data_IF_170628152217
#
_entry.id   IF_170628152217
#
_cell.length_a   1.000
_cell.length_b   1.000
_cell.length_c   1.000
_cell.angle_alpha   90.00
_cell.angle_beta   90.00
_cell.angle_gamma   90.00
#
_symmetry.space_group_name_H-M   'P 1'
#
loop_
_entity.id
_entity.type
_entity.pdbx_description
1 polymer ?
#
# COMPACT_ATOMS: atom_id res chain seq x y z
N UNK A 1 -70.73 48.64 2.68
CA UNK A 1 -71.15 47.02 1.64
C UNK A 1 -69.94 45.74 2.24
N UNK A 2 -70.27 45.10 2.34
CA UNK A 2 -70.32 43.58 2.44
C UNK A 2 -68.80 43.00 2.95
N UNK A 3 -68.45 42.24 3.96
CA UNK A 3 -69.31 41.09 4.13
C UNK A 3 -68.61 40.16 5.13
N UNK A 4 -68.85 40.13 6.68
CA UNK A 4 -68.34 38.79 6.98
C UNK A 4 -67.36 38.00 7.66
N UNK A 5 -66.93 38.08 8.71
CA UNK A 5 -66.22 37.44 9.91
C UNK A 5 -66.11 35.62 9.49
N UNK A 6 -65.29 34.97 10.16
CA UNK A 6 -65.15 33.92 10.73
C UNK A 6 -64.38 32.65 9.70
N UNK A 7 -63.94 31.41 10.54
CA UNK A 7 -62.53 31.41 10.74
C UNK A 7 -62.25 29.50 10.48
N UNK A 8 -61.25 29.33 11.61
CA UNK A 8 -60.67 28.21 11.32
C UNK A 8 -59.47 27.63 10.21
N UNK A 9 -58.78 26.48 10.20
CA UNK A 9 -58.01 25.89 10.95
C UNK A 9 -56.72 25.85 11.49
N UNK A 10 -56.03 25.63 12.31
CA UNK A 10 -54.30 25.22 12.66
C UNK A 10 -54.33 23.70 11.95
N UNK A 11 -53.53 23.47 11.58
CA UNK A 11 -53.23 21.97 11.72
C UNK A 11 -51.26 22.10 11.95
N UNK A 12 -51.56 21.92 13.00
CA UNK A 12 -50.42 21.50 13.76
C UNK A 12 -50.34 20.02 13.01
N UNK A 13 -48.49 20.08 12.42
CA UNK A 13 -48.35 18.38 11.85
C UNK A 13 -47.19 17.85 13.04
N UNK A 14 -47.42 16.98 14.01
CA UNK A 14 -46.11 16.96 14.45
C UNK A 14 -45.79 15.76 13.60
N UNK A 15 -44.33 16.20 13.11
CA UNK A 15 -43.57 14.92 12.91
C UNK A 15 -42.97 13.88 13.92
N UNK A 16 -42.82 12.54 13.65
CA UNK A 16 -42.90 12.11 15.12
C UNK A 16 -41.16 12.25 15.17
N UNK A 17 -40.13 12.50 16.07
CA UNK A 17 -38.62 12.02 16.71
C UNK A 17 -38.56 10.57 16.75
N UNK A 18 -38.40 9.30 15.87
CA UNK A 18 -38.48 8.03 16.33
C UNK A 18 -37.21 7.53 16.78
N UNK A 19 -37.04 6.90 17.69
CA UNK A 19 -35.96 6.48 18.50
C UNK A 19 -34.80 5.51 17.94
N UNK A 20 -33.70 5.35 18.27
CA UNK A 20 -32.62 4.55 17.38
C UNK A 20 -33.02 2.93 17.45
N UNK A 21 -32.61 2.02 16.39
CA UNK A 21 -32.82 0.67 16.07
C UNK A 21 -31.27 0.41 16.66
N UNK A 22 -30.78 0.05 16.97
CA UNK A 22 -29.59 -1.23 17.52
C UNK A 22 -29.81 -2.00 16.41
N UNK A 23 -29.16 -2.76 15.58
CA UNK A 23 -29.05 -3.99 15.36
C UNK A 23 -28.33 -4.76 15.37
N UNK A 24 -28.74 -5.80 16.65
CA UNK A 24 -28.09 -7.10 17.18
C UNK A 24 -28.07 -7.66 16.12
N UNK A 25 -26.70 -8.74 15.96
CA UNK A 25 -26.43 -9.48 14.57
C UNK A 25 -26.70 -10.93 15.84
N UNK A 26 -27.86 -11.03 15.29
CA UNK A 26 -27.92 -12.85 15.71
C UNK A 26 -27.04 -14.26 15.39
N UNK A 27 -26.20 -14.40 16.68
CA UNK A 27 -25.51 -15.49 16.35
C UNK A 27 -25.94 -17.04 16.71
N UNK A 28 -26.91 -17.52 15.42
CA UNK A 28 -26.97 -18.62 15.88
C UNK A 28 -27.04 -20.14 14.86
N UNK A 29 -25.84 -20.44 15.07
CA UNK A 29 -25.44 -21.97 14.46
C UNK A 29 -25.98 -22.69 13.01
N UNK A 30 -25.11 -23.22 12.46
CA UNK A 30 -25.42 -24.11 11.60
C UNK A 30 -24.23 -25.03 11.65
N UNK A 31 -24.86 -26.67 12.65
CA UNK A 31 -23.52 -27.47 12.37
C UNK A 31 -23.83 -28.17 11.24
N UNK A 32 -22.97 -29.30 9.95
CA UNK A 32 -23.43 -29.74 9.00
C UNK A 32 -22.64 -30.97 9.48
N UNK A 33 -22.92 -32.03 9.67
CA UNK A 33 -22.39 -32.98 10.25
C UNK A 33 -22.54 -34.32 8.95
N UNK A 34 -21.37 -34.34 8.55
CA UNK A 34 -20.92 -35.54 7.79
C UNK A 34 -20.58 -37.26 8.19
N UNK A 35 -20.50 -38.17 7.63
CA UNK A 35 -20.46 -39.57 8.21
C UNK A 35 -19.22 -40.80 7.76
N UNK A 36 -18.43 -40.92 7.77
CA UNK A 36 -18.02 -42.57 7.90
C UNK A 36 -18.31 -43.17 6.42
N UNK A 37 -16.97 -43.60 6.12
CA UNK A 37 -17.04 -44.82 6.64
C UNK A 37 -15.38 -45.41 5.85
N UNK A 38 -14.43 -46.14 6.34
CA UNK A 38 -14.35 -47.61 6.55
C UNK A 38 -13.74 -47.80 7.38
N UNK A 39 -13.93 -49.17 8.32
CA UNK A 39 -12.79 -50.40 8.51
C UNK A 39 -11.02 -50.61 8.59
N UNK A 40 -10.63 -50.59 9.22
CA UNK A 40 -10.73 -52.11 10.46
C UNK A 40 -9.17 -52.33 11.59
N UNK A 41 -9.15 -52.83 12.50
CA UNK A 41 -9.67 -53.67 13.27
C UNK A 41 -9.09 -53.49 14.94
N UNK A 42 -8.40 -54.67 15.42
CA UNK A 42 -7.88 -54.13 16.43
C UNK A 42 -7.04 -55.24 17.30
N UNK A 43 -6.15 -54.93 18.29
CA UNK A 43 -5.72 -55.84 19.09
C UNK A 43 -4.85 -55.25 20.20
N UNK A 44 -5.26 -55.76 21.38
CA UNK A 44 -4.50 -55.34 22.75
C UNK A 44 -2.97 -56.30 23.06
N UNK A 45 -2.29 -55.14 23.91
CA UNK A 45 -1.31 -55.90 24.60
C UNK A 45 -0.73 -55.08 25.34
N UNK A 46 -0.02 -55.24 26.69
CA UNK A 46 0.44 -53.96 27.71
C UNK A 46 1.94 -54.62 28.14
N UNK A 47 2.53 -53.60 29.16
CA UNK A 47 3.75 -53.99 29.12
C UNK A 47 5.30 -53.91 28.50
N UNK A 48 6.01 -53.34 28.48
CA UNK A 48 6.98 -53.46 29.68
C UNK A 48 7.81 -51.63 29.85
N UNK A 49 7.95 -51.65 30.75
CA UNK A 49 9.26 -50.42 31.25
C UNK A 49 10.55 -50.82 30.32
N UNK A 50 11.27 -49.75 29.53
CA UNK A 50 13.02 -49.83 29.27
C UNK A 50 13.10 -48.39 29.02
N UNK A 51 13.93 -47.84 29.64
CA UNK A 51 14.62 -46.51 29.37
C UNK A 51 15.65 -46.48 28.42
N UNK A 52 16.13 -45.85 27.59
CA UNK A 52 17.25 -45.33 27.49
C UNK A 52 17.38 -43.86 26.95
N UNK A 53 18.33 -43.45 27.23
CA UNK A 53 18.76 -41.72 26.89
C UNK A 53 18.84 -41.42 25.54
N UNK A 54 18.39 -40.05 25.31
CA UNK A 54 19.09 -39.59 23.57
C UNK A 54 18.72 -37.96 24.66
N UNK A 55 19.28 -37.28 24.44
CA UNK A 55 19.92 -36.15 25.01
C UNK A 55 19.49 -35.39 23.48
N UNK A 56 18.44 -34.55 23.85
CA UNK A 56 17.70 -33.42 23.01
C UNK A 56 18.44 -32.17 23.30
N UNK A 57 19.78 -31.84 22.92
CA UNK A 57 19.91 -30.54 22.89
C UNK A 57 19.59 -29.62 22.10
N UNK A 58 18.54 -28.80 22.23
CA UNK A 58 17.60 -27.82 21.68
C UNK A 58 18.69 -26.48 21.21
N UNK A 59 18.99 -25.99 20.36
CA UNK A 59 19.65 -25.25 19.98
C UNK A 59 18.74 -24.14 20.00
N UNK A 60 18.55 -23.16 21.15
CA UNK A 60 17.72 -21.51 21.47
C UNK A 60 18.09 -21.04 20.55
N UNK A 61 16.72 -20.99 19.65
CA UNK A 61 16.71 -19.91 19.24
C UNK A 61 16.73 -18.27 19.64
N UNK A 62 17.61 -17.94 19.61
CA UNK A 62 18.12 -15.94 19.54
C UNK A 62 17.30 -15.57 18.93
N UNK A 63 16.11 -15.35 18.98
CA UNK A 63 15.53 -13.98 18.02
C UNK A 63 16.24 -12.63 18.04
N UNK A 64 17.76 -12.59 17.51
CA UNK A 64 18.37 -10.97 17.27
C UNK A 64 17.03 -10.05 16.63
N UNK A 65 16.24 -9.10 16.94
CA UNK A 65 15.79 -8.22 16.29
C UNK A 65 17.05 -7.40 15.49
N UNK A 66 17.22 -6.90 14.54
CA UNK A 66 18.44 -6.10 14.32
C UNK A 66 17.81 -5.44 12.91
N UNK A 67 17.97 -3.90 13.35
CA UNK A 67 17.78 -2.68 12.79
C UNK A 67 18.63 -1.70 13.43
N UNK A 68 19.22 -1.02 12.72
CA UNK A 68 18.76 -0.25 11.28
C UNK A 68 20.20 -0.92 10.24
N UNK A 69 19.93 -0.98 9.08
CA UNK A 69 20.93 -1.25 7.89
C UNK A 69 21.85 -0.32 7.76
N UNK A 70 23.22 -0.09 8.02
CA UNK A 70 23.76 0.84 8.23
C UNK A 70 24.96 0.13 6.99
N UNK A 71 25.45 0.94 5.75
CA UNK A 71 25.85 1.26 4.84
C UNK A 71 26.13 -0.07 4.11
N UNK A 72 25.55 -1.19 3.68
CA UNK A 72 25.73 -1.72 2.76
C UNK A 72 25.76 -0.74 1.11
N UNK A 73 26.66 -1.65 0.17
CA UNK A 73 26.66 -1.06 -1.17
C UNK A 73 25.16 -1.42 -1.95
N UNK A 74 24.69 -0.61 -2.38
CA UNK A 74 23.16 -1.21 -3.19
C UNK A 74 23.28 -1.92 -4.46
N UNK A 75 22.27 -2.77 -4.48
CA UNK A 75 22.39 -3.58 -4.66
C UNK A 75 20.94 -4.49 -5.98
N UNK A 76 21.19 -3.96 -7.23
CA UNK A 76 20.13 -3.57 -8.27
C UNK A 76 20.29 -5.09 -9.01
N UNK A 77 19.98 -6.37 -8.76
CA UNK A 77 20.55 -7.39 -9.46
C UNK A 77 18.84 -7.60 -10.98
N UNK A 78 19.54 -7.87 -12.05
CA UNK A 78 18.14 -8.21 -12.97
C UNK A 78 17.66 -8.97 -12.44
N UNK A 79 15.73 -8.68 -12.95
CA UNK A 79 15.07 -9.86 -12.10
C UNK A 79 14.71 -10.78 -13.02
N UNK A 80 15.45 -10.79 -14.33
CA UNK A 80 14.71 -11.36 -15.42
C UNK A 80 13.56 -10.91 -16.64
N UNK A 81 13.03 -9.80 -16.17
CA UNK A 81 12.08 -9.55 -17.20
C UNK A 81 12.56 -8.26 -18.05
N UNK A 82 12.07 -8.31 -19.23
CA UNK A 82 12.11 -6.57 -19.87
C UNK A 82 12.20 -5.77 -19.42
N UNK A 83 13.08 -4.66 -19.37
CA UNK A 83 12.52 -3.01 -18.90
C UNK A 83 11.29 -2.86 -19.43
N UNK A 84 10.70 -1.66 -18.80
CA UNK A 84 8.93 -0.95 -19.27
C UNK A 84 9.42 -0.18 -20.25
N UNK A 85 10.80 0.57 -20.11
CA UNK A 85 11.27 1.67 -20.68
C UNK A 85 13.14 1.42 -20.51
N UNK A 86 13.95 1.57 -21.89
CA UNK A 86 15.35 1.88 -21.70
C UNK A 86 15.88 2.48 -20.58
N UNK A 87 16.52 1.78 -19.71
CA UNK A 87 16.96 2.31 -18.24
C UNK A 87 18.28 1.98 -18.24
N UNK A 88 19.64 2.19 -17.30
CA UNK A 88 20.20 1.85 -16.58
C UNK A 88 20.21 1.68 -15.31
N UNK A 89 20.23 0.30 -15.00
CA UNK A 89 20.32 0.69 -12.99
C UNK A 89 21.47 1.53 -12.63
N UNK A 90 20.99 1.62 -10.98
CA UNK A 90 21.48 2.88 -10.54
C UNK A 90 22.96 2.61 -10.24
N UNK A 91 23.78 3.03 -9.72
CA UNK A 91 24.70 2.94 -9.29
C UNK A 91 24.85 2.38 -7.60
N UNK A 92 26.06 1.38 -7.77
CA UNK A 92 25.93 0.73 -6.23
C UNK A 92 26.06 1.74 -4.73
N UNK A 93 26.57 2.97 -5.08
CA UNK A 93 27.20 3.64 -4.01
C UNK A 93 26.23 5.20 -4.27
N UNK A 94 24.92 5.33 -3.20
CA UNK A 94 24.26 6.34 -3.30
C UNK A 94 24.87 7.70 -3.52
N UNK A 95 24.44 8.73 -4.03
CA UNK A 95 25.06 9.96 -4.19
C UNK A 95 24.60 10.81 -3.07
N UNK A 96 23.40 10.66 -2.86
CA UNK A 96 22.60 11.54 -1.64
C UNK A 96 22.40 10.85 -0.70
N UNK A 97 22.03 11.80 0.62
CA UNK A 97 22.00 11.58 2.07
C UNK A 97 21.25 12.77 2.55
N UNK A 98 20.15 12.63 3.87
CA UNK A 98 19.37 13.14 4.96
C UNK A 98 17.90 13.16 3.80
N UNK A 99 17.16 14.04 3.42
CA UNK A 99 16.14 14.93 2.77
C UNK A 99 16.32 15.24 1.74
N UNK A 100 15.85 15.00 0.90
CA UNK A 100 15.97 15.10 -0.48
C UNK A 100 14.56 16.03 -1.37
N UNK A 101 14.80 17.12 -1.30
CA UNK A 101 13.49 17.55 -1.78
C UNK A 101 13.25 17.16 -3.71
N UNK A 102 12.13 17.21 -3.51
CA UNK A 102 12.03 16.61 -5.30
C UNK A 102 10.33 17.39 -5.54
N UNK A 103 10.83 17.60 -7.01
CA UNK A 103 9.31 18.49 -7.59
C UNK A 103 8.64 17.05 -8.58
N UNK A 104 7.50 16.43 -8.49
CA UNK A 104 6.89 15.41 -9.33
C UNK A 104 5.84 16.11 -10.39
N UNK A 105 6.47 16.77 -11.19
CA UNK A 105 5.13 17.54 -12.33
C UNK A 105 3.73 16.15 -12.52
N UNK A 106 2.62 16.41 -12.45
CA UNK A 106 1.76 15.77 -13.03
C UNK A 106 0.32 16.46 -13.78
N UNK A 107 0.02 15.42 -14.54
CA UNK A 107 -1.61 16.10 -14.39
C UNK A 107 -2.71 16.82 -14.00
N UNK A 108 -2.33 16.34 -12.53
CA UNK A 108 -3.13 16.84 -11.05
C UNK A 108 -2.47 17.75 -10.53
N UNK A 109 -1.25 18.13 -10.61
CA UNK A 109 -0.49 19.56 -10.46
C UNK A 109 0.58 18.88 -10.18
N UNK A 110 1.62 20.08 -9.52
CA UNK A 110 3.01 19.76 -9.23
C UNK A 110 2.73 19.09 -7.77
N UNK A 111 3.65 18.43 -7.34
CA UNK A 111 3.79 17.43 -6.22
C UNK A 111 5.11 17.24 -5.64
N UNK A 112 5.28 18.60 -4.33
CA UNK A 112 6.34 19.02 -3.79
C UNK A 112 6.83 17.23 -3.05
N UNK A 113 7.53 16.99 -3.00
CA UNK A 113 7.98 15.59 -2.59
C UNK A 113 9.95 15.28 -1.62
N UNK A 114 9.57 15.17 -0.16
CA UNK A 114 10.55 14.55 0.39
C UNK A 114 11.04 13.35 0.22
N UNK A 115 12.12 12.99 -0.32
CA UNK A 115 12.75 11.58 0.10
C UNK A 115 13.92 11.64 1.35
N UNK A 116 13.63 10.22 1.60
CA UNK A 116 14.79 9.89 2.72
C UNK A 116 15.78 9.04 2.66
N UNK A 117 17.03 9.68 2.23
CA UNK A 117 18.09 9.09 1.71
C UNK A 117 18.85 9.07 2.62
N UNK A 118 18.95 9.08 3.93
CA UNK A 118 18.66 8.46 5.59
C UNK A 118 18.71 7.01 6.10
N UNK A 119 17.54 6.99 5.88
CA UNK A 119 16.30 5.95 6.21
C UNK A 119 16.34 4.81 4.78
N UNK A 120 16.50 5.43 3.95
CA UNK A 120 16.23 4.63 2.37
C UNK A 120 17.04 5.16 1.41
N UNK A 121 18.74 4.59 1.99
CA UNK A 121 19.22 4.89 0.33
C UNK A 121 18.97 4.43 -0.46
N UNK A 122 19.00 3.01 -0.85
CA UNK A 122 19.41 2.46 -2.10
C UNK A 122 17.66 2.50 -2.38
N UNK A 123 16.74 2.86 -2.05
CA UNK A 123 15.02 2.87 -2.15
C UNK A 123 15.08 4.77 -3.29
N UNK A 124 15.88 5.63 -1.98
CA UNK A 124 15.86 6.80 -2.95
C UNK A 124 16.98 7.06 -4.23
N UNK A 125 18.23 6.19 -3.90
CA UNK A 125 19.23 6.26 -5.26
C UNK A 125 17.94 5.75 -6.40
N UNK A 126 17.99 4.98 -6.70
CA UNK A 126 16.90 4.03 -7.41
C UNK A 126 15.51 5.26 -8.11
N UNK A 127 15.14 5.58 -6.66
CA UNK A 127 14.21 6.71 -7.38
C UNK A 127 14.52 8.10 -8.24
N UNK A 128 15.87 8.29 -7.71
CA UNK A 128 16.47 9.88 -8.02
C UNK A 128 16.92 9.55 -9.24
N UNK A 129 17.63 8.06 -9.80
CA UNK A 129 18.65 7.64 -11.18
C UNK A 129 17.24 6.98 -12.01
N UNK A 130 16.08 6.83 -11.76
CA UNK A 130 14.78 6.54 -12.64
C UNK A 130 14.63 8.07 -12.89
N UNK A 131 14.35 8.85 -12.47
CA UNK A 131 14.12 10.57 -12.56
C UNK A 131 15.18 10.98 -13.24
N UNK A 132 16.44 10.90 -13.39
CA UNK A 132 17.11 11.80 -13.76
C UNK A 132 17.34 10.93 -14.99
N UNK A 133 17.14 9.92 -15.10
CA UNK A 133 17.02 9.11 -17.22
C UNK A 133 15.58 9.76 -17.26
N UNK A 134 14.65 10.33 -17.20
CA UNK A 134 13.39 10.49 -17.28
C UNK A 134 12.10 9.53 -17.47
N UNK A 135 12.31 8.27 -16.81
CA UNK A 135 11.72 7.11 -16.51
C UNK A 135 10.37 7.25 -16.39
N UNK A 136 10.40 8.19 -15.63
CA UNK A 136 8.54 8.01 -15.13
C UNK A 136 7.86 9.14 -16.15
N UNK A 137 9.05 10.05 -16.88
CA UNK A 137 7.72 10.95 -17.85
C UNK A 137 6.95 10.10 -19.27
N UNK A 138 6.04 10.57 -18.94
CA UNK A 138 4.82 10.36 -19.93
C UNK A 138 4.43 9.03 -18.84
N UNK A 139 4.23 8.28 -17.66
CA UNK A 139 4.02 7.25 -17.12
C UNK A 139 2.49 7.68 -16.59
N UNK A 140 1.50 6.89 -16.22
CA UNK A 140 0.60 6.89 -15.96
C UNK A 140 0.46 6.47 -14.54
N UNK A 141 -0.36 6.92 -13.23
CA UNK A 141 -1.26 6.25 -12.02
C UNK A 141 -2.14 5.14 -12.55
N UNK A 142 -1.79 3.53 -13.10
CA UNK A 142 -2.85 2.70 -13.15
C UNK A 142 -3.57 2.46 -12.51
N UNK A 143 -3.40 2.89 -10.81
CA UNK A 143 -4.29 2.17 -9.88
C UNK A 143 -4.20 3.22 -9.28
N UNK A 144 -5.83 3.72 -8.35
CA UNK A 144 -6.46 4.13 -7.57
C UNK A 144 -7.11 3.27 -6.54
N UNK A 145 -7.33 3.29 -5.51
CA UNK A 145 -7.77 2.49 -4.49
C UNK A 145 -8.75 3.82 -3.33
N UNK A 146 -9.99 3.52 -3.20
CA UNK A 146 -10.99 4.66 -2.68
C UNK A 146 -11.98 3.87 -1.43
N UNK A 147 -11.69 2.61 -1.28
CA UNK A 147 -12.13 2.36 -0.13
C UNK A 147 -10.63 1.23 0.81
N UNK A 148 -11.26 1.00 2.42
CA UNK A 148 -9.98 0.63 2.75
C UNK A 148 -8.58 0.92 2.95
N UNK A 149 -8.21 1.04 1.85
CA UNK A 149 -6.90 1.65 1.46
C UNK A 149 -7.04 2.84 0.65
N UNK A 150 -6.61 3.96 0.84
CA UNK A 150 -6.50 5.24 -0.08
C UNK A 150 -5.32 5.65 -0.44
N UNK A 151 -4.86 4.62 -1.68
CA UNK A 151 -4.17 5.06 -2.48
C UNK A 151 -3.58 5.39 -4.02
N UNK A 152 -2.85 5.80 -4.88
CA UNK A 152 -2.69 6.01 -6.00
C UNK A 152 -1.74 5.86 -6.61
N UNK A 153 -1.62 4.74 -6.77
CA UNK A 153 -0.08 3.81 -7.70
C UNK A 153 0.07 4.13 -8.96
N UNK A 154 1.82 4.43 -8.73
CA UNK A 154 2.32 5.09 -9.90
C UNK A 154 3.93 4.00 -10.56
N UNK A 155 4.73 4.79 -11.95
CA UNK A 155 5.79 4.10 -11.77
C UNK A 155 6.03 3.10 -12.40
N UNK A 156 5.31 2.72 -13.38
CA UNK A 156 4.84 1.92 -14.38
C UNK A 156 4.79 2.22 -15.97
N UNK A 157 5.88 2.88 -16.23
CA UNK A 157 6.06 3.13 -18.25
C UNK A 157 4.92 2.31 -19.04
N UNK A 158 4.51 1.10 -18.48
CA UNK A 158 3.35 -0.07 -19.03
C UNK A 158 2.13 0.81 -19.37
N UNK A 159 1.67 1.25 -18.05
CA UNK A 159 0.43 1.46 -17.14
C UNK A 159 -0.34 0.33 -16.66
N UNK A 160 0.38 -1.09 -16.88
CA UNK A 160 -0.51 -2.36 -16.88
C UNK A 160 -0.53 -2.59 -15.24
N UNK A 161 0.54 -2.02 -14.43
CA UNK A 161 0.59 -2.66 -13.02
C UNK A 161 1.62 -3.74 -12.62
N UNK A 162 2.44 -4.29 -14.34
CA UNK A 162 2.71 -5.29 -13.75
C UNK A 162 4.08 -5.15 -14.36
N UNK A 163 4.32 -3.95 -15.23
CA UNK A 163 5.56 -3.61 -15.54
C UNK A 163 7.07 -2.76 -14.46
N UNK A 164 8.42 -2.31 -15.03
CA UNK A 164 9.31 -2.54 -14.18
C UNK A 164 10.59 -2.13 -14.90
N UNK A 165 11.46 -1.63 -13.91
CA UNK A 165 12.99 -1.17 -15.00
C UNK A 165 14.03 -2.61 -15.60
N UNK A 166 13.02 -4.27 -15.43
CA UNK A 166 14.34 -4.81 -15.23
C UNK A 166 15.16 -5.32 -14.35
N UNK A 167 15.00 -4.97 -13.39
CA UNK A 167 15.66 -5.41 -11.87
C UNK A 167 14.96 -5.32 -11.02
N UNK A 168 15.17 -5.65 -9.68
CA UNK A 168 14.87 -5.83 -8.39
C UNK A 168 15.99 -5.13 -7.39
N UNK A 169 15.26 -5.22 -6.63
CA UNK A 169 16.05 -4.82 -4.91
C UNK A 169 15.49 -4.63 -3.82
N UNK A 170 16.30 -4.91 -2.25
CA UNK A 170 15.41 -5.21 -1.13
C UNK A 170 14.74 -4.20 -0.66
N UNK A 171 14.01 -4.27 0.16
CA UNK A 171 13.08 -3.54 1.30
C UNK A 171 13.87 -2.85 2.17
N UNK A 172 13.25 -1.55 2.58
CA UNK A 172 14.32 -1.09 3.56
C UNK A 172 13.54 -0.65 4.51
N UNK A 173 13.58 -1.71 5.52
CA UNK A 173 12.37 -1.70 6.35
C UNK A 173 12.90 -1.41 8.10
N UNK A 174 12.28 -1.02 8.82
CA UNK A 174 12.09 -0.80 10.11
C UNK A 174 10.98 -1.70 11.05
N UNK A 175 10.44 -2.63 10.15
CA UNK A 175 9.19 -3.22 10.71
C UNK A 175 8.02 -2.36 11.63
N UNK A 176 8.36 -1.08 11.96
CA UNK A 176 7.22 -0.16 12.08
C UNK A 176 6.63 0.54 11.12
N UNK A 177 6.61 0.39 10.34
CA UNK A 177 5.74 1.39 8.98
C UNK A 177 4.29 1.37 8.58
N UNK A 178 4.17 3.07 9.08
CA UNK A 178 2.44 3.27 9.47
C UNK A 178 2.31 4.11 8.01
N UNK A 179 1.53 4.34 7.82
CA UNK A 179 1.05 5.03 6.50
C UNK A 179 -0.27 5.91 6.23
N UNK A 180 0.17 7.57 7.13
CA UNK A 180 -0.46 8.41 6.96
C UNK A 180 -0.72 8.98 5.54
N UNK A 181 -1.72 10.16 5.54
CA UNK A 181 -1.76 10.92 4.52
C UNK A 181 -0.72 11.71 4.24
N UNK A 182 -0.09 11.46 2.80
CA UNK A 182 1.16 11.90 2.70
C UNK A 182 2.40 11.15 2.23
N UNK A 183 2.18 10.00 2.85
CA UNK A 183 3.13 8.62 2.83
C UNK A 183 3.24 8.52 1.30
N UNK A 184 4.80 8.47 0.76
CA UNK A 184 5.52 7.97 -0.68
C UNK A 184 6.61 6.58 0.04
N UNK A 185 5.58 5.50 -0.47
CA UNK A 185 6.04 4.02 -0.44
C UNK A 185 5.83 3.26 -1.84
N UNK A 186 6.98 2.32 -1.92
CA UNK A 186 7.85 1.37 -2.97
C UNK A 186 6.27 0.62 -2.94
N UNK A 187 5.80 0.16 -4.23
CA UNK A 187 4.92 -1.12 -4.49
C UNK A 187 5.76 -2.62 -4.70
N UNK A 188 5.36 -3.32 -4.38
CA UNK A 188 5.99 -4.84 -4.62
C UNK A 188 5.37 -5.79 -4.76
N UNK A 189 6.03 -6.83 -4.90
CA UNK A 189 4.95 -8.25 -5.47
C UNK A 189 5.66 -9.24 -4.25
N UNK A 190 5.89 -8.87 -3.29
CA UNK A 190 6.79 -9.69 -2.19
C UNK A 190 7.94 -8.81 -1.63
N UNK A 191 8.51 -9.81 -0.67
CA UNK A 191 9.81 -9.48 -0.27
C UNK A 191 10.82 -9.02 -0.86
N UNK A 192 11.62 -7.78 -1.18
CA UNK A 192 12.99 -7.79 -1.74
C UNK A 192 12.93 -7.58 -3.41
N UNK A 193 10.92 -7.55 -3.71
CA UNK A 193 10.92 -6.95 -5.03
C UNK A 193 10.78 -5.66 -5.05
N UNK A 194 11.42 -4.39 -4.78
CA UNK A 194 11.16 -3.46 -5.26
C UNK A 194 11.52 -3.25 -6.80
N UNK A 195 11.14 -2.25 -7.23
CA UNK A 195 11.24 -1.68 -9.04
C UNK A 195 11.40 -0.46 -9.04
N UNK A 196 10.60 0.06 -10.36
CA UNK A 196 9.84 1.49 -9.72
C UNK A 196 8.53 2.02 -9.97
N UNK A 197 7.68 0.77 -9.27
CA UNK A 197 6.37 1.43 -9.34
C UNK A 197 5.83 2.28 -7.39
N UNK A 198 6.04 2.74 -7.21
CA UNK A 198 5.57 3.23 -6.29
C UNK A 198 4.00 3.57 -6.06
N UNK A 199 3.60 4.24 -4.43
CA UNK A 199 2.17 4.40 -4.31
C UNK A 199 2.37 5.73 -3.24
N UNK A 200 1.43 6.64 -3.48
CA UNK A 200 1.00 8.06 -3.05
C UNK A 200 -0.08 7.50 -2.14
N UNK A 201 -0.18 7.65 -1.08
CA UNK A 201 -1.31 7.27 0.30
C UNK A 201 -1.46 9.13 0.20
N UNK A 202 -3.33 9.11 0.20
CA UNK A 202 -3.74 10.69 0.00
C UNK A 202 -4.86 10.58 1.32
N UNK A 203 -4.85 9.60 2.36
CA UNK A 203 -5.99 9.28 2.96
C UNK A 203 -5.37 8.19 4.13
N UNK A 204 -5.54 8.41 5.49
CA UNK A 204 -4.46 8.12 6.16
C UNK A 204 -5.05 6.07 5.96
N UNK A 205 -3.93 5.24 5.85
CA UNK A 205 -4.15 3.92 5.46
C UNK A 205 -3.50 3.23 6.32
N UNK A 206 -4.42 2.07 6.37
CA UNK A 206 -3.47 0.91 7.45
C UNK A 206 -3.48 -0.40 6.62
N UNK A 207 -1.97 -0.63 6.28
CA UNK A 207 -1.56 -1.92 5.10
C UNK A 207 -0.46 -2.51 6.35
N UNK A 208 0.08 -3.62 6.28
CA UNK A 208 1.17 -4.25 6.81
C UNK A 208 2.38 -3.30 6.68
N UNK A 209 3.45 -3.56 7.97
CA UNK A 209 4.48 -3.44 7.78
C UNK A 209 5.50 -3.86 6.75
N UNK A 210 5.80 -3.41 5.54
CA UNK A 210 6.19 -4.16 4.46
C UNK A 210 6.36 -3.85 2.60
N UNK A 211 6.16 -2.50 3.23
CA UNK A 211 6.36 -1.59 2.16
C UNK A 211 7.46 -0.60 2.36
N UNK A 212 8.83 -0.16 1.77
CA UNK A 212 9.79 0.84 2.09
C UNK A 212 9.15 2.38 2.18
N UNK A 213 8.77 3.16 2.81
CA UNK A 213 8.67 4.47 3.10
C UNK A 213 9.42 5.12 2.94
N UNK A 214 9.87 5.25 1.54
CA UNK A 214 10.66 6.53 1.32
C UNK A 214 10.95 8.24 1.19
N UNK A 215 9.69 8.63 1.66
CA UNK A 215 9.41 9.59 1.34
C UNK A 215 7.98 10.43 1.59
N UNK A 216 7.85 11.62 1.81
CA UNK A 216 6.51 12.26 2.04
C UNK A 216 6.50 13.34 0.95
N UNK A 217 4.95 13.78 0.77
CA UNK A 217 4.29 14.71 0.59
C UNK A 217 3.55 15.92 1.41
N UNK A 218 3.80 17.24 0.76
CA UNK A 218 3.39 18.43 1.55
C UNK A 218 1.47 17.93 1.66
N UNK A 219 0.89 19.20 2.44
CA UNK A 219 -0.32 18.89 2.44
C UNK A 219 -0.95 19.39 1.09
N UNK A 220 -0.76 20.35 0.75
CA UNK A 220 -1.48 20.56 -0.74
C UNK A 220 -1.23 19.87 -1.98
N UNK A 221 0.26 18.97 -1.85
CA UNK A 221 0.22 17.76 -2.72
C UNK A 221 -0.84 16.55 -2.42
N UNK A 222 -0.62 16.54 -1.51
CA UNK A 222 -2.46 15.63 -0.85
C UNK A 222 -3.13 15.87 -1.24
N UNK A 223 -3.72 16.92 -0.86
CA UNK A 223 -5.08 17.72 -1.37
C UNK A 223 -4.92 17.27 -2.97
N UNK A 224 -4.59 17.49 -3.97
CA UNK A 224 -4.05 17.52 -5.57
C UNK A 224 -4.40 16.15 -6.03
N UNK A 225 -3.60 14.97 -4.89
CA UNK A 225 -3.98 13.68 -5.67
C UNK A 225 -5.19 13.27 -4.86
N UNK A 226 -5.90 13.95 -3.68
CA UNK A 226 -7.20 13.53 -3.06
C UNK A 226 -7.97 13.96 -3.86
N UNK A 227 -8.22 14.97 -4.55
CA UNK A 227 -8.94 16.06 -5.44
C UNK A 227 -9.28 14.77 -6.89
N UNK A 228 -7.92 14.25 -7.88
CA UNK A 228 -8.07 13.30 -8.50
C UNK A 228 -8.82 12.05 -7.99
N UNK A 229 -8.57 11.30 -7.02
CA UNK A 229 -9.43 10.23 -6.27
C UNK A 229 -10.54 10.53 -5.99
N UNK A 230 -11.44 11.83 -5.60
CA UNK A 230 -12.86 11.76 -5.55
C UNK A 230 -13.47 11.43 -6.66
N UNK A 231 -12.76 11.56 -7.74
CA UNK A 231 -13.67 11.34 -8.62
C UNK A 231 -14.14 9.17 -8.98
N UNK A 232 -13.30 9.15 -8.33
CA UNK A 232 -13.47 7.41 -8.08
C UNK A 232 -12.83 6.52 -9.83
N UNK A 233 -12.82 5.37 -9.86
CA UNK A 233 -12.25 4.64 -10.88
C UNK A 233 -13.04 4.92 -11.91
N UNK A 234 -12.20 4.34 -13.39
CA UNK A 234 -13.48 4.60 -14.48
C UNK A 234 -14.20 3.34 -14.40
N UNK A 235 -14.40 2.32 -13.64
CA UNK A 235 -14.77 1.16 -13.41
C UNK A 235 -16.40 1.72 -12.32
N UNK A 236 -16.21 2.91 -11.91
CA UNK A 236 -16.96 2.69 -10.41
C UNK A 236 -16.64 2.22 -8.80
N UNK A 237 -15.52 1.06 -9.68
CA UNK A 237 -15.00 0.08 -7.94
C UNK A 237 -14.95 1.28 -6.97
N UNK A 238 -14.27 0.24 -6.24
CA UNK A 238 -13.38 0.84 -4.65
C UNK A 238 -11.68 0.48 -5.49
N UNK A 239 -11.57 -0.04 -6.10
CA UNK A 239 -9.90 -0.29 -6.71
C UNK A 239 -10.04 -0.41 -8.37
N UNK A 240 -9.01 -0.16 -9.09
CA UNK A 240 -9.15 0.08 -10.57
C UNK A 240 -8.24 1.22 -11.28
N UNK A 241 -8.68 1.67 -12.81
CA UNK A 241 -7.79 2.73 -13.01
C UNK A 241 -8.66 4.09 -12.65
N UNK A 242 -6.89 5.17 -12.15
CA UNK A 242 -8.17 6.40 -11.54
C UNK A 242 -9.74 7.12 -13.25
N UNK A 243 -10.66 7.48 -12.48
CA UNK A 243 -11.10 8.08 -13.31
C UNK A 243 -11.25 9.50 -13.93
N UNK A 244 -10.05 10.39 -13.35
CA UNK A 244 -9.31 11.23 -13.59
C UNK A 244 -7.89 10.70 -13.71
N UNK A 245 -7.22 10.74 -14.92
CA UNK A 245 -6.19 10.33 -15.13
C UNK A 245 -4.93 11.18 -14.55
N UNK A 246 -4.16 10.48 -13.76
CA UNK A 246 -2.75 11.34 -13.45
C UNK A 246 -1.53 10.39 -14.10
N UNK A 247 -1.08 11.77 -14.55
CA UNK A 247 0.02 11.38 -15.44
C UNK A 247 1.17 12.22 -15.41
N UNK A 248 2.39 11.12 -14.69
CA UNK A 248 3.82 11.86 -14.10
C UNK A 248 4.60 12.47 -15.82
N UNK A 249 4.82 13.85 -15.63
CA UNK A 249 5.43 14.57 -16.57
C UNK A 249 6.92 15.02 -16.62
N UNK A 250 7.18 15.13 -15.17
CA UNK A 250 8.43 14.95 -15.20
C UNK A 250 8.37 14.60 -13.53
N UNK A 251 10.21 14.30 -13.35
CA UNK A 251 10.26 14.12 -11.48
C UNK A 251 11.95 14.99 -11.41
N UNK A 252 11.84 15.99 -11.10
CA UNK A 252 13.04 16.21 -10.43
C UNK A 252 13.42 16.89 -9.33
N UNK A 253 14.69 16.54 -8.79
CA UNK A 253 15.32 16.62 -7.89
C UNK A 253 15.91 18.33 -7.51
N UNK A 254 15.53 18.64 -6.18
CA UNK A 254 16.37 20.42 -6.22
C UNK A 254 17.57 20.30 -5.62
#
# INVERSE_FOLDING_TARGET
>A
MRSSHHPLYSRLHPRTQEAGRVVAYDRAVLTSRVRRSLLALAAAGALALTGCASTSDAPQQTSSAEAPVASGECSYPADGRTPAKTVTAPPADPSASGEVPALMTTSAGALNVTLDAEATPCTTNNFLSLAEQGYFDGTSCHRLTTQGIFVLQCGDPTGTGTGGPGYSFADELSGTETYPAGTLAMANAGPDTNGSQFFIVYADTQLPPSYTVFGSLDADSVAAVSDAAKQGTESGGPDGTPKQPVTIESVTAG
#
